data_IF_160437185045
#
_entry.id   IF_160437185045
#
_cell.length_a   1.000
_cell.length_b   1.000
_cell.length_c   1.000
_cell.angle_alpha   90.00
_cell.angle_beta   90.00
_cell.angle_gamma   90.00
#
_symmetry.space_group_name_H-M   'P 1'
#
loop_
_entity.id
_entity.type
_entity.pdbx_description
1 polymer ?
#
# COMPACT_ATOMS: atom_id res chain seq x y z
N UNK A 1 -23.55 19.54 -5.78
CA UNK A 1 -23.52 18.00 -5.76
C UNK A 1 -22.27 17.71 -6.60
N UNK A 2 -21.50 17.66 -6.41
CA UNK A 2 -20.40 17.38 -6.93
C UNK A 2 -19.69 15.83 -7.07
N UNK A 3 -20.29 15.06 -7.76
CA UNK A 3 -19.73 13.85 -7.66
C UNK A 3 -18.15 13.60 -7.66
N UNK A 4 -17.81 12.76 -6.37
CA UNK A 4 -16.62 12.39 -6.14
C UNK A 4 -16.07 11.31 -7.39
N UNK A 5 -15.16 12.06 -8.08
CA UNK A 5 -14.67 11.76 -9.41
C UNK A 5 -13.80 10.48 -8.97
N UNK A 6 -13.88 9.71 -7.97
CA UNK A 6 -12.81 8.96 -7.67
C UNK A 6 -13.09 7.37 -8.06
N UNK A 7 -12.47 6.79 -8.62
CA UNK A 7 -13.12 5.03 -9.38
C UNK A 7 -13.00 4.26 -8.04
N UNK A 8 -14.59 3.88 -8.15
CA UNK A 8 -15.02 2.97 -6.75
C UNK A 8 -13.96 1.51 -7.50
N UNK A 9 -12.73 1.32 -7.41
CA UNK A 9 -12.16 0.36 -7.77
C UNK A 9 -12.84 -0.96 -6.93
N UNK A 10 -13.80 -1.54 -7.77
CA UNK A 10 -14.35 -3.16 -7.64
C UNK A 10 -13.15 -3.95 -7.69
N UNK A 11 -13.30 -5.09 -7.06
CA UNK A 11 -11.95 -6.05 -7.46
C UNK A 11 -12.57 -6.39 -8.61
N UNK A 12 -11.93 -6.51 -9.31
CA UNK A 12 -12.61 -6.92 -10.77
C UNK A 12 -11.74 -8.72 -10.47
N UNK A 13 -12.77 -9.88 -10.73
CA UNK A 13 -12.71 -10.45 -10.52
C UNK A 13 -12.16 -11.31 -11.37
N UNK A 14 -11.86 -10.81 -12.66
CA UNK A 14 -11.61 -11.39 -13.77
C UNK A 14 -10.12 -11.34 -14.20
N UNK A 15 -9.42 -12.70 -14.03
CA UNK A 15 -8.43 -13.24 -14.14
C UNK A 15 -7.42 -12.40 -13.52
N UNK A 16 -6.63 -13.05 -12.25
CA UNK A 16 -5.41 -12.25 -11.91
C UNK A 16 -4.13 -13.03 -13.27
N UNK A 17 -3.94 -11.40 -13.56
CA UNK A 17 -2.98 -12.05 -14.78
C UNK A 17 -1.58 -12.61 -14.04
N UNK A 18 -1.29 -14.01 -13.98
CA UNK A 18 0.06 -14.36 -13.65
C UNK A 18 1.14 -13.90 -14.53
N UNK A 19 0.99 -13.62 -15.27
CA UNK A 19 2.00 -12.84 -16.71
C UNK A 19 2.54 -11.02 -16.15
N UNK A 20 1.50 -10.85 -15.60
CA UNK A 20 2.32 -9.50 -14.87
C UNK A 20 3.01 -9.27 -13.65
N UNK A 21 2.71 -10.65 -12.86
CA UNK A 21 3.57 -11.34 -11.66
C UNK A 21 4.94 -11.81 -12.29
N UNK A 22 4.95 -12.42 -13.04
CA UNK A 22 6.34 -12.83 -13.70
C UNK A 22 6.98 -11.25 -14.79
N UNK A 23 6.40 -10.64 -15.40
CA UNK A 23 6.66 -9.50 -15.30
C UNK A 23 7.62 -8.43 -14.80
N UNK A 24 6.91 -8.37 -13.55
CA UNK A 24 7.31 -7.69 -12.44
C UNK A 24 8.76 -8.16 -12.14
N UNK A 25 8.68 -10.05 -11.80
CA UNK A 25 9.91 -10.44 -10.98
C UNK A 25 11.24 -10.07 -12.24
N UNK A 26 11.00 -10.65 -13.74
CA UNK A 26 12.10 -10.10 -14.49
C UNK A 26 12.52 -8.72 -14.78
N UNK A 27 11.29 -7.78 -14.33
CA UNK A 27 11.53 -6.41 -14.53
C UNK A 27 12.87 -5.80 -13.39
N UNK A 28 12.53 -6.50 -12.25
CA UNK A 28 13.54 -6.20 -11.18
C UNK A 28 14.37 -7.13 -10.88
N UNK A 29 14.93 -8.02 -11.62
CA UNK A 29 15.44 -9.51 -11.24
C UNK A 29 17.07 -8.78 -10.93
N UNK A 30 17.39 -8.16 -11.74
CA UNK A 30 18.82 -6.99 -11.85
C UNK A 30 19.22 -6.36 -10.41
N UNK A 31 18.19 -6.22 -9.22
CA UNK A 31 18.12 -5.29 -8.62
C UNK A 31 17.71 -6.71 -7.26
N UNK A 32 16.96 -7.82 -7.54
CA UNK A 32 16.85 -8.60 -6.35
C UNK A 32 15.76 -9.80 -6.56
N UNK A 33 15.37 -10.10 -5.43
CA UNK A 33 13.84 -11.05 -5.53
C UNK A 33 13.20 -10.28 -4.95
N UNK A 34 11.57 -10.40 -5.48
CA UNK A 34 10.30 -10.25 -4.92
C UNK A 34 9.78 -10.60 -3.63
N UNK A 35 9.49 -10.31 -2.13
CA UNK A 35 8.98 -11.23 -1.33
C UNK A 35 7.71 -12.05 -1.66
N UNK A 36 8.20 -13.18 -1.40
CA UNK A 36 6.66 -14.40 -1.99
C UNK A 36 5.94 -13.87 -1.11
N UNK A 37 6.27 -13.19 0.00
CA UNK A 37 4.54 -12.59 0.73
C UNK A 37 3.72 -11.64 -0.28
N UNK A 38 4.31 -10.64 -0.86
CA UNK A 38 3.92 -9.66 -1.87
C UNK A 38 3.82 -10.36 -2.66
N UNK A 39 4.34 -11.08 -3.41
CA UNK A 39 3.99 -11.72 -4.74
C UNK A 39 2.32 -12.26 -4.66
N UNK A 40 2.01 -13.22 -3.48
CA UNK A 40 1.30 -14.15 -3.15
C UNK A 40 -0.21 -13.06 -2.84
N UNK A 41 0.42 -11.92 -1.82
CA UNK A 41 -0.77 -10.59 -1.80
C UNK A 41 -1.32 -10.18 -3.11
N UNK A 42 -0.36 -9.62 -4.36
CA UNK A 42 -0.65 -9.28 -5.54
C UNK A 42 -1.48 -10.36 -6.37
N UNK A 43 -0.84 -11.93 -6.29
CA UNK A 43 -1.97 -12.95 -6.83
C UNK A 43 -3.39 -12.93 -6.33
N UNK A 44 -3.63 -13.04 -4.73
CA UNK A 44 -4.31 -13.27 -4.43
C UNK A 44 -5.29 -12.56 -3.93
N UNK A 45 -4.78 -11.08 -3.51
CA UNK A 45 -6.11 -9.85 -3.24
C UNK A 45 -5.89 -8.80 -4.75
N UNK A 46 -4.69 -8.72 -5.38
CA UNK A 46 -4.61 -7.82 -6.19
C UNK A 46 -4.10 -6.68 -6.24
N UNK A 47 -5.04 -6.12 -5.18
CA UNK A 47 -4.94 -4.47 -5.13
C UNK A 47 -6.27 -3.98 -4.12
N UNK A 48 -5.75 -3.11 -3.09
CA UNK A 48 -6.52 -2.59 -2.40
C UNK A 48 -6.56 -1.07 -2.52
N UNK A 49 -7.91 -0.10 -2.09
CA UNK A 49 -7.67 1.22 -2.28
C UNK A 49 -8.74 2.03 -1.42
N UNK A 50 -8.73 2.55 -0.24
CA UNK A 50 -8.96 2.64 0.72
C UNK A 50 -8.87 4.59 0.78
N UNK A 51 -8.39 4.94 0.02
CA UNK A 51 -8.71 6.67 -0.15
C UNK A 51 -9.90 6.99 -0.80
N UNK A 52 -10.58 8.01 0.03
CA UNK A 52 -12.02 8.45 -0.41
C UNK A 52 -12.26 9.80 0.51
N UNK A 53 -12.94 9.97 1.22
CA UNK A 53 -14.20 11.38 1.93
C UNK A 53 -14.91 10.40 3.01
N UNK A 54 -14.51 11.44 4.24
CA UNK A 54 -15.33 10.89 5.57
C UNK A 54 -16.66 11.13 5.44
N UNK A 55 -17.76 10.75 5.82
CA UNK A 55 -19.26 11.77 5.97
C UNK A 55 -18.81 13.29 6.30
N UNK A 56 -19.26 14.08 6.48
CA UNK A 56 -19.11 15.59 6.79
C UNK A 56 -19.84 15.29 8.51
N UNK A 57 -20.43 14.51 8.75
CA UNK A 57 -20.29 14.08 10.53
C UNK A 57 -19.62 13.35 11.36
N UNK A 58 -18.37 12.97 10.50
CA UNK A 58 -17.69 12.25 10.78
C UNK A 58 -15.99 12.71 10.86
N UNK A 59 -15.97 14.07 9.81
CA UNK A 59 -14.91 14.57 9.24
C UNK A 59 -14.82 16.15 10.30
N UNK A 60 -13.42 15.96 11.33
CA UNK A 60 -13.34 16.89 12.60
C UNK A 60 -12.59 17.89 11.70
N UNK A 61 -12.72 18.95 12.23
CA UNK A 61 -11.42 20.18 11.79
C UNK A 61 -10.06 19.98 11.57
N UNK A 62 -9.55 19.07 12.67
CA UNK A 62 -8.19 18.32 12.75
C UNK A 62 -7.90 16.72 13.05
N UNK A 63 -8.67 16.10 12.01
CA UNK A 63 -8.40 14.55 11.94
C UNK A 63 -6.91 14.26 11.49
N UNK A 64 -6.55 13.90 12.09
CA UNK A 64 -4.79 12.84 12.12
C UNK A 64 -4.83 12.59 10.31
N UNK A 65 -3.67 12.48 9.90
CA UNK A 65 -3.37 11.30 8.73
C UNK A 65 -3.48 9.77 9.14
N UNK A 66 -4.71 9.27 8.30
CA UNK A 66 -5.27 8.15 9.21
C UNK A 66 -4.76 6.91 8.12
N UNK A 67 -3.81 7.39 7.04
CA UNK A 67 -3.25 6.63 6.33
C UNK A 67 -3.84 5.02 5.62
N UNK A 68 -4.94 5.28 4.65
CA UNK A 68 -5.76 4.77 4.24
C UNK A 68 -4.93 3.48 3.60
N UNK A 69 -5.38 1.96 3.69
CA UNK A 69 -4.73 1.05 3.15
C UNK A 69 -5.11 1.13 1.58
N UNK A 70 -3.78 1.55 0.91
CA UNK A 70 -3.77 1.39 -0.66
C UNK A 70 -2.39 0.07 -1.29
N UNK A 71 -2.69 -0.69 -1.83
CA UNK A 71 -1.92 -1.42 -2.75
C UNK A 71 -2.31 -1.23 -4.49
N UNK A 72 -1.26 -0.67 -5.09
CA UNK A 72 -2.06 -0.42 -6.37
C UNK A 72 -2.06 -1.95 -6.92
N UNK A 73 -2.66 -1.62 -8.33
CA UNK A 73 -3.03 -3.10 -9.22
C UNK A 73 -1.50 -3.15 -9.78
N UNK A 74 -1.22 -4.27 -9.66
CA UNK A 74 0.25 -4.90 -10.50
C UNK A 74 0.56 -4.44 -11.54
N UNK A 75 -0.89 -3.68 -12.53
CA UNK A 75 -0.31 -3.42 -14.13
C UNK A 75 0.49 -1.97 -13.64
N UNK A 76 -0.15 -1.19 -12.36
CA UNK A 76 0.25 0.37 -12.10
C UNK A 76 1.56 0.22 -11.78
N UNK A 77 2.02 -1.21 -11.14
CA UNK A 77 3.41 -1.14 -10.15
C UNK A 77 4.29 -1.67 -11.30
N UNK A 78 4.38 -2.72 -12.48
CA UNK A 78 4.95 -2.97 -13.40
C UNK A 78 4.49 -1.80 -14.13
N UNK A 79 4.08 -0.93 -14.66
CA UNK A 79 4.42 0.20 -15.59
C UNK A 79 4.76 1.10 -14.78
N UNK A 80 4.72 1.68 -13.49
CA UNK A 80 5.52 2.67 -12.78
C UNK A 80 7.20 2.14 -12.95
N UNK A 81 7.52 1.08 -12.36
CA UNK A 81 8.51 0.54 -12.26
C UNK A 81 9.52 0.34 -13.60
N UNK A 82 8.63 0.17 -14.49
CA UNK A 82 9.33 -0.05 -16.38
C UNK A 82 9.69 1.40 -16.37
N UNK A 83 8.49 2.39 -16.22
CA UNK A 83 8.93 4.15 -16.66
C UNK A 83 10.26 4.71 -16.09
N UNK A 84 10.12 3.94 -14.43
CA UNK A 84 11.33 4.57 -13.66
C UNK A 84 12.90 3.70 -14.02
N UNK A 85 12.76 2.70 -14.83
CA UNK A 85 14.31 1.74 -15.01
C UNK A 85 14.28 2.37 -16.32
N UNK A 86 13.57 3.04 -17.22
CA UNK A 86 13.86 3.15 -18.54
C UNK A 86 13.95 4.81 -18.74
N UNK A 87 13.68 5.64 -17.73
CA UNK A 87 13.96 6.97 -17.60
C UNK A 87 14.97 7.37 -16.32
N UNK A 88 15.21 6.88 -15.41
CA UNK A 88 15.80 7.01 -14.19
C UNK A 88 17.49 6.67 -13.70
N UNK A 89 18.61 6.66 -14.76
CA UNK A 89 19.43 6.41 -14.82
C UNK A 89 20.34 6.53 -13.21
N UNK A 90 19.75 6.68 -12.35
CA UNK A 90 19.99 6.84 -11.09
C UNK A 90 19.78 5.62 -10.22
N UNK A 91 18.49 5.45 -10.49
CA UNK A 91 18.37 3.26 -10.35
C UNK A 91 19.11 2.34 -10.91
N UNK A 92 20.08 2.78 -11.77
CA UNK A 92 20.97 1.93 -12.58
C UNK A 92 22.16 2.03 -11.55
N UNK A 93 22.41 3.48 -10.84
CA UNK A 93 23.51 3.46 -10.24
C UNK A 93 22.77 2.97 -8.55
N UNK A 94 22.15 2.66 -7.95
CA UNK A 94 21.61 2.16 -6.78
C UNK A 94 22.28 0.74 -6.29
N UNK A 95 23.07 0.52 -5.26
CA UNK A 95 23.53 -0.92 -4.75
C UNK A 95 22.29 -1.66 -4.36
N UNK A 96 22.86 -2.96 -5.18
CA UNK A 96 21.86 -4.10 -5.20
C UNK A 96 20.59 -4.70 -4.08
N UNK A 97 20.98 -3.64 -2.85
CA UNK A 97 19.83 -3.68 -2.07
C UNK A 97 19.22 -2.54 -1.42
N UNK A 98 19.19 -1.61 -2.21
CA UNK A 98 18.51 -0.15 -2.65
C UNK A 98 17.27 -0.33 -3.01
N UNK A 99 16.70 -0.87 -4.00
CA UNK A 99 15.76 -0.74 -4.77
C UNK A 99 14.68 -1.47 -4.06
N UNK A 100 13.28 -1.12 -3.99
CA UNK A 100 12.25 -1.46 -3.27
C UNK A 100 11.07 -1.13 -4.59
N UNK A 101 9.93 -1.74 -4.36
CA UNK A 101 8.57 -2.11 -5.42
C UNK A 101 8.06 -1.16 -4.48
N UNK A 102 8.05 0.34 -4.74
CA UNK A 102 6.71 0.93 -4.46
C UNK A 102 5.23 0.48 -4.99
N UNK A 103 4.26 0.75 -4.10
CA UNK A 103 3.31 0.22 -4.07
C UNK A 103 1.94 0.57 -4.02
N UNK A 104 1.93 1.67 -2.84
CA UNK A 104 1.20 2.92 -2.34
C UNK A 104 2.32 3.99 -2.36
N UNK A 105 0.98 5.54 -2.00
CA UNK A 105 1.31 6.24 -2.20
C UNK A 105 1.91 6.35 -0.34
N UNK A 106 2.23 7.83 -0.07
CA UNK A 106 2.72 8.40 1.25
C UNK A 106 1.34 8.45 2.07
N UNK A 107 1.51 8.67 3.40
CA UNK A 107 0.17 8.98 4.06
C UNK A 107 -0.18 10.91 4.16
N UNK A 108 0.52 11.48 3.32
CA UNK A 108 -0.28 12.98 3.04
C UNK A 108 -0.97 13.08 1.54
N UNK A 109 -0.28 12.13 0.64
CA UNK A 109 -1.04 12.25 -0.61
C UNK A 109 -1.95 11.37 -0.47
N UNK A 110 -1.93 10.32 0.35
CA UNK A 110 -3.76 9.47 0.33
C UNK A 110 -4.67 10.99 0.86
N UNK A 111 -4.32 11.59 1.56
CA UNK A 111 -5.44 12.39 1.72
C UNK A 111 -5.15 13.75 1.31
N UNK A 112 -4.68 13.54 -0.31
CA UNK A 112 -4.99 14.32 -0.78
C UNK A 112 -4.25 15.90 -0.48
N UNK A 113 -3.02 15.64 0.43
CA UNK A 113 -1.72 16.61 0.71
C UNK A 113 -0.56 16.55 -0.16
N UNK A 114 -0.02 17.93 -0.80
CA UNK A 114 1.10 17.44 -1.26
C UNK A 114 2.04 16.68 -0.54
N UNK A 115 2.26 15.50 -0.96
CA UNK A 115 3.20 14.40 0.01
C UNK A 115 4.93 14.31 -0.73
N UNK A 116 5.43 14.05 0.25
CA UNK A 116 6.93 13.89 -0.35
C UNK A 116 7.22 13.71 -1.85
N UNK A 117 6.67 12.82 -1.97
CA UNK A 117 6.53 12.29 -3.61
C UNK A 117 7.26 10.70 -3.18
N UNK A 118 7.28 10.21 -2.23
CA UNK A 118 7.65 8.95 -2.40
C UNK A 118 6.71 8.01 -1.48
N UNK A 119 5.95 6.93 -1.96
CA UNK A 119 5.46 5.80 -1.63
C UNK A 119 6.08 5.08 -1.03
N UNK A 120 4.98 3.83 -0.24
CA UNK A 120 5.17 3.16 0.42
C UNK A 120 5.88 2.33 -0.15
N UNK A 121 6.92 1.03 -0.69
CA UNK A 121 7.38 0.08 -0.90
C UNK A 121 7.83 -1.36 -0.33
N UNK A 122 8.19 -1.86 -0.93
CA UNK A 122 8.69 -3.45 0.08
C UNK A 122 10.25 -3.52 -1.00
N UNK A 123 11.30 -3.73 -0.44
CA UNK A 123 12.39 -4.17 -0.19
C UNK A 123 12.98 -5.34 -1.01
N UNK A 124 13.76 -5.39 -1.89
CA UNK A 124 14.50 -6.31 -2.61
C UNK A 124 15.26 -6.95 -2.03
N UNK A 125 15.91 -8.02 -1.95
CA UNK A 125 17.09 -9.05 -1.12
C UNK A 125 17.88 -9.76 -2.15
N UNK A 126 19.04 -9.38 -1.98
CA UNK A 126 19.85 -10.60 -3.11
C UNK A 126 19.50 -12.15 -2.94
N UNK A 127 18.45 -12.54 -2.08
CA UNK A 127 18.23 -14.02 -2.10
C UNK A 127 16.72 -13.84 -1.51
N UNK A 128 15.89 -15.20 -2.04
CA UNK A 128 14.68 -15.42 -1.76
C UNK A 128 14.59 -15.46 -0.61
N UNK A 129 13.51 -14.73 0.11
CA UNK A 129 12.77 -14.42 1.19
C UNK A 129 10.97 -14.69 1.55
N UNK A 130 10.74 -15.16 2.58
CA UNK A 130 9.27 -14.92 2.52
C UNK A 130 8.77 -13.74 2.89
N UNK A 131 9.06 -12.77 4.03
CA UNK A 131 8.80 -11.49 3.88
C UNK A 131 9.75 -10.40 3.87
N UNK A 132 8.93 -9.15 3.46
CA UNK A 132 9.66 -7.95 2.77
C UNK A 132 9.76 -7.41 3.64
N UNK A 133 11.27 -6.00 4.16
CA UNK A 133 11.08 -5.11 4.62
C UNK A 133 10.17 -3.67 4.27
N UNK A 134 9.29 -3.26 4.76
CA UNK A 134 8.14 -2.18 4.14
C UNK A 134 9.67 -0.83 4.06
N UNK A 135 9.60 0.20 3.10
CA UNK A 135 10.13 1.27 3.24
C UNK A 135 8.85 2.38 2.90
N UNK A 136 9.69 3.61 3.57
CA UNK A 136 8.97 4.45 4.04
C UNK A 136 7.29 4.81 4.87
N UNK A 137 7.65 3.06 6.25
CA UNK A 137 6.66 3.76 6.30
C UNK A 137 7.17 3.57 8.12
N UNK A 138 8.08 2.92 8.22
CA UNK A 138 7.91 2.46 9.74
C UNK A 138 9.77 1.76 9.40
N UNK A 139 11.25 2.05 10.09
CA UNK A 139 11.94 1.31 10.31
C UNK A 139 11.66 -0.40 10.58
N UNK A 140 12.27 -1.15 10.02
CA UNK A 140 12.31 -2.70 10.45
C UNK A 140 10.86 -3.31 10.21
N UNK A 141 10.34 -3.07 9.64
CA UNK A 141 8.51 -2.94 9.62
C UNK A 141 8.37 -4.23 8.34
N UNK A 142 8.29 -5.36 8.97
CA UNK A 142 7.47 -6.39 7.19
C UNK A 142 6.55 -6.30 7.14
N UNK A 143 6.72 -6.36 5.13
CA UNK A 143 4.75 -6.51 4.73
C UNK A 143 3.93 -7.26 5.57
N UNK A 144 4.18 -8.06 5.79
CA UNK A 144 2.76 -9.17 6.46
C UNK A 144 2.62 -8.31 7.86
N UNK A 145 3.49 -7.86 8.21
CA UNK A 145 3.02 -6.93 10.14
C UNK A 145 2.18 -5.46 9.46
N UNK A 146 2.71 -5.18 8.31
CA UNK A 146 1.79 -3.87 7.65
C UNK A 146 0.51 -4.35 7.51
N UNK A 147 0.27 -5.34 6.92
CA UNK A 147 -1.24 -6.38 6.48
C UNK A 147 -2.12 -6.43 7.90
N UNK A 148 -1.61 -6.99 8.91
CA UNK A 148 -1.95 -7.38 9.97
C UNK A 148 -2.35 -5.86 10.76
N UNK A 149 -1.44 -4.53 10.62
CA UNK A 149 -1.89 -3.08 11.45
C UNK A 149 -2.67 -3.28 10.71
N UNK A 150 -3.03 -2.90 9.02
CA UNK A 150 -4.21 -2.36 8.48
C UNK A 150 -5.64 -3.25 8.73
N UNK A 151 -5.55 -4.73 9.14
CA UNK A 151 -6.67 -5.04 9.41
C UNK A 151 -6.66 -5.18 10.51
N UNK A 152 -6.09 -4.67 11.44
CA UNK A 152 -6.67 -4.39 13.27
C UNK A 152 -6.94 -3.23 13.45
N UNK A 153 -6.71 -2.49 12.42
CA UNK A 153 -7.64 -0.74 12.25
C UNK A 153 -8.73 -0.65 11.14
N UNK A 154 -8.93 -1.80 10.32
CA UNK A 154 -10.09 -1.59 9.60
C UNK A 154 -9.49 -1.00 8.22
N UNK A 155 -8.47 -1.31 7.70
CA UNK A 155 -7.37 -0.60 6.97
C UNK A 155 -7.02 1.13 6.89
N UNK A 156 -6.92 1.31 7.99
CA UNK A 156 -6.38 3.15 8.58
C UNK A 156 -5.47 2.85 9.57
N UNK A 157 -4.01 1.88 9.44
CA UNK A 157 -2.89 2.20 10.34
C UNK A 157 -2.56 3.03 11.11
N UNK A 158 -2.72 3.95 10.71
CA UNK A 158 -2.24 5.39 11.59
C UNK A 158 -2.53 5.42 13.18
N UNK A 159 -4.05 4.48 13.12
CA UNK A 159 -4.83 5.15 14.46
C UNK A 159 -4.09 4.10 15.47
N UNK A 160 -3.01 3.48 15.53
CA UNK A 160 -2.17 2.82 16.30
C UNK A 160 -1.37 3.91 17.18
N UNK A 161 -1.86 5.10 16.60
CA UNK A 161 -0.84 6.46 17.40
C UNK A 161 -1.66 7.70 17.41
N UNK A 162 -3.04 7.42 17.19
CA UNK A 162 -3.98 8.42 17.32
C UNK A 162 -5.54 8.10 17.83
N UNK A 163 -5.39 6.78 18.16
CA UNK A 163 -6.64 6.36 18.98
C UNK A 163 -7.07 6.94 19.94
N UNK A 164 -6.77 7.86 20.69
CA UNK A 164 -6.71 8.71 21.61
C UNK A 164 -7.15 9.94 20.93
N UNK A 165 -6.76 10.02 19.93
CA UNK A 165 -7.53 12.07 19.41
C UNK A 165 -8.38 12.13 18.13
N UNK A 166 -9.28 10.58 18.22
CA UNK A 166 -10.05 10.25 17.07
C UNK A 166 -11.61 10.41 17.46
N UNK A 167 -12.53 10.74 17.40
CA UNK A 167 -13.72 10.48 17.77
C UNK A 167 -14.73 8.89 17.84
N UNK A 168 -15.12 9.09 19.51
CA UNK A 168 -15.36 7.73 19.53
C UNK A 168 -16.49 7.03 18.96
N UNK A 169 -17.49 7.56 17.59
CA UNK A 169 -17.94 7.06 17.21
C UNK A 169 -17.18 6.69 16.03
N UNK A 170 -16.78 7.25 15.81
CA UNK A 170 -15.60 7.16 13.98
C UNK A 170 -14.98 5.21 14.66
N UNK A 171 -14.09 5.63 16.07
CA UNK A 171 -13.78 4.09 16.52
C UNK A 171 -13.80 3.12 16.61
N UNK A 172 -15.52 3.46 17.15
CA UNK A 172 -16.59 2.43 17.18
C UNK A 172 -16.45 1.91 15.82
N UNK A 173 -16.94 2.53 14.61
CA UNK A 173 -16.92 1.88 13.35
C UNK A 173 -15.70 0.72 12.91
N UNK A 174 -14.73 1.72 13.18
CA UNK A 174 -13.70 1.15 12.69
C UNK A 174 -13.19 -0.52 13.39
N UNK A 175 -13.73 -0.09 14.69
CA UNK A 175 -13.61 -1.46 15.31
C UNK A 175 -14.96 -2.62 15.08
N UNK A 176 -15.97 -2.10 14.45
CA UNK A 176 -16.66 -3.10 13.71
C UNK A 176 -16.24 -3.53 12.53
N UNK A 177 -15.72 -2.44 11.59
CA UNK A 177 -15.04 -2.87 10.66
C UNK A 177 -13.82 -4.19 10.53
N UNK A 178 -12.76 -3.88 11.57
CA UNK A 178 -11.88 -4.97 11.71
C UNK A 178 -12.44 -5.85 12.52
N UNK A 179 -13.61 -6.50 13.11
CA UNK A 179 -14.46 -7.63 13.62
C UNK A 179 -14.67 -7.94 12.20
N UNK A 180 -15.28 -7.66 11.26
CA UNK A 180 -15.60 -8.39 10.62
C UNK A 180 -14.28 -9.17 9.33
N UNK A 181 -13.53 -8.00 9.59
CA UNK A 181 -12.14 -8.22 8.55
C UNK A 181 -11.55 -9.84 9.28
N UNK A 182 -11.56 -9.82 10.51
CA UNK A 182 -10.87 -10.84 11.29
C UNK A 182 -11.29 -12.45 11.91
N UNK A 183 -12.82 -12.07 11.18
CA UNK A 183 -13.70 -13.11 11.48
C UNK A 183 -13.44 -14.35 10.43
N UNK A 184 -12.46 -14.17 9.08
CA UNK A 184 -12.44 -15.20 8.00
C UNK A 184 -11.34 -15.78 8.57
#
# INVERSE_FOLDING_TARGET
KQDSQYPVYTPNPKSIDHTLIQSLDILVSQYGYVPLAFQAFLKIVGSVNLMGTFPKNIQEKNFPLLDPMVIFPIKEIVDYHQYLIDTSGDICNSSKDEYYIEFSYDEETKEGISGTGVGYGVKLYSKPCIDGTLVNYEDSFGFIDYLRLCFKWGGFPNLQWFESDVNPNFLSFIKELSSTLTNI
#
